data_IF_539021564645
#
_entry.id   IF_539021564645
#
_cell.length_a   1.000
_cell.length_b   1.000
_cell.length_c   1.000
_cell.angle_alpha   90.00
_cell.angle_beta   90.00
_cell.angle_gamma   90.00
#
_symmetry.space_group_name_H-M   'P 1'
#
loop_
_entity.id
_entity.type
_entity.pdbx_description
1 polymer ?
#
# COMPACT_ATOMS: atom_id res chain seq x y z
N UNK A 1 -26.76 -5.37 -8.58
CA UNK A 1 -27.94 -5.30 -8.55
C UNK A 1 -28.66 -6.44 -8.13
N UNK A 2 -29.34 -6.35 -6.71
CA UNK A 2 -29.68 -7.12 -5.71
C UNK A 2 -31.36 -7.13 -5.67
N UNK A 3 -32.42 -8.18 -5.91
CA UNK A 3 -33.78 -8.24 -5.62
C UNK A 3 -34.40 -6.80 -5.86
N UNK A 4 -34.30 -6.83 -7.26
CA UNK A 4 -34.75 -5.55 -8.44
C UNK A 4 -35.84 -6.52 -8.86
N UNK A 5 -37.25 -5.06 -9.18
CA UNK A 5 -38.35 -5.49 -9.84
C UNK A 5 -38.46 -5.54 -10.99
N UNK A 6 -37.63 -5.11 -11.23
CA UNK A 6 -37.68 -4.83 -13.16
C UNK A 6 -38.33 -3.85 -13.66
N UNK A 7 -38.98 -2.89 -12.94
CA UNK A 7 -39.73 -1.79 -13.04
C UNK A 7 -38.59 -0.63 -13.84
N UNK A 8 -39.07 0.08 -14.81
CA UNK A 8 -37.88 0.95 -15.20
C UNK A 8 -39.24 2.64 -15.69
N UNK A 9 -38.18 3.57 -16.02
CA UNK A 9 -39.18 4.59 -16.34
C UNK A 9 -39.49 4.49 -17.87
N UNK A 10 -40.73 4.95 -17.50
CA UNK A 10 -41.03 5.25 -18.71
C UNK A 10 -40.30 5.97 -20.21
N UNK A 11 -40.92 6.41 -21.27
CA UNK A 11 -40.22 7.18 -21.95
C UNK A 11 -40.38 8.55 -21.84
N UNK A 12 -41.37 9.29 -20.90
CA UNK A 12 -41.77 10.45 -20.98
C UNK A 12 -41.12 10.92 -19.73
N UNK A 13 -40.52 10.11 -18.83
CA UNK A 13 -39.77 10.22 -17.37
C UNK A 13 -38.51 10.10 -17.81
N UNK A 14 -37.98 9.53 -18.68
CA UNK A 14 -36.83 9.27 -19.47
C UNK A 14 -35.84 10.82 -20.16
N UNK A 15 -37.05 11.32 -20.71
CA UNK A 15 -37.33 12.35 -21.95
C UNK A 15 -37.06 14.16 -20.58
N UNK A 16 -37.98 14.08 -19.75
CA UNK A 16 -37.87 14.90 -18.57
C UNK A 16 -36.61 14.98 -17.59
N UNK A 17 -36.53 13.54 -17.31
CA UNK A 17 -34.82 13.37 -16.73
C UNK A 17 -34.08 14.38 -17.45
N UNK A 18 -33.79 13.94 -18.81
CA UNK A 18 -33.09 14.64 -19.41
C UNK A 18 -33.11 16.18 -19.71
N UNK A 19 -34.16 16.59 -20.03
CA UNK A 19 -34.29 18.07 -19.43
C UNK A 19 -33.80 18.63 -18.08
N UNK A 20 -33.75 18.17 -17.28
CA UNK A 20 -34.12 18.46 -15.93
C UNK A 20 -32.09 19.10 -15.46
N UNK A 21 -31.51 18.41 -16.62
CA UNK A 21 -30.12 18.96 -16.37
C UNK A 21 -29.75 20.64 -17.02
N UNK A 22 -30.70 21.04 -17.39
CA UNK A 22 -31.34 22.11 -18.01
C UNK A 22 -30.52 23.40 -16.33
N UNK A 23 -31.21 22.85 -15.28
CA UNK A 23 -30.93 23.79 -14.51
C UNK A 23 -32.07 24.34 -14.40
N UNK A 24 -33.48 24.17 -14.93
CA UNK A 24 -34.44 25.08 -14.37
C UNK A 24 -35.79 24.18 -13.26
N UNK A 25 -35.50 23.16 -13.42
CA UNK A 25 -36.82 22.02 -12.56
C UNK A 25 -35.42 22.31 -11.26
N UNK A 26 -36.49 22.55 -9.92
CA UNK A 26 -35.60 22.57 -8.75
C UNK A 26 -35.90 20.83 -7.93
N UNK A 27 -37.74 20.30 -8.40
CA UNK A 27 -38.17 19.25 -7.51
C UNK A 27 -38.93 18.68 -8.62
N UNK A 28 -38.41 17.19 -8.52
CA UNK A 28 -39.37 15.98 -9.46
C UNK A 28 -39.81 15.23 -8.56
N UNK A 29 -40.96 15.15 -8.22
CA UNK A 29 -42.00 13.77 -7.44
C UNK A 29 -42.04 12.59 -8.69
N UNK A 30 -41.31 11.60 -8.43
CA UNK A 30 -41.67 10.16 -8.98
C UNK A 30 -42.57 8.90 -8.42
N UNK A 31 -43.34 8.67 -9.33
CA UNK A 31 -44.16 7.58 -8.33
C UNK A 31 -44.26 6.19 -9.55
N UNK A 32 -44.68 5.14 -8.42
CA UNK A 32 -44.64 3.56 -9.40
C UNK A 32 -46.03 3.52 -9.81
N UNK A 33 -46.47 3.87 -11.06
CA UNK A 33 -47.85 3.25 -11.44
C UNK A 33 -47.62 2.24 -12.61
N UNK A 34 -48.46 1.30 -12.49
CA UNK A 34 -49.11 0.34 -13.78
C UNK A 34 -47.33 -0.39 -13.83
N UNK A 35 -46.39 -0.80 -12.78
CA UNK A 35 -45.42 -1.23 -12.86
C UNK A 35 -43.99 -0.48 -13.44
N UNK A 36 -44.79 0.97 -14.39
CA UNK A 36 -43.60 2.04 -14.59
C UNK A 36 -43.57 2.82 -13.38
N UNK A 37 -42.09 3.53 -13.76
CA UNK A 37 -41.69 4.52 -13.06
C UNK A 37 -42.26 6.05 -13.72
N UNK A 38 -43.56 6.67 -13.06
CA UNK A 38 -44.04 8.01 -13.88
C UNK A 38 -43.44 9.34 -13.17
N UNK A 39 -43.47 10.15 -13.91
CA UNK A 39 -43.51 11.64 -13.40
C UNK A 39 -44.77 12.18 -13.02
N UNK A 40 -44.76 12.03 -11.23
CA UNK A 40 -46.33 12.37 -10.67
C UNK A 40 -46.67 14.09 -10.45
N UNK A 41 -45.28 14.70 -10.32
CA UNK A 41 -44.98 16.38 -10.18
C UNK A 41 -43.48 17.21 -10.14
N UNK A 42 -43.80 18.06 -10.46
CA UNK A 42 -42.51 18.31 -10.81
C UNK A 42 -43.27 20.85 -10.08
N UNK A 43 -41.74 21.19 -9.96
CA UNK A 43 -42.04 22.52 -9.36
C UNK A 43 -40.67 23.06 -10.03
N UNK A 44 -40.07 24.27 -10.51
CA UNK A 44 -39.37 25.19 -10.83
C UNK A 44 -38.74 25.49 -9.62
N UNK A 45 -37.42 26.61 -10.21
CA UNK A 45 -36.86 27.11 -9.39
C UNK A 45 -37.52 28.43 -9.19
N UNK A 46 -37.58 28.87 -7.63
CA UNK A 46 -38.15 30.44 -7.09
C UNK A 46 -37.21 31.03 -6.05
N UNK A 47 -36.18 30.34 -5.53
CA UNK A 47 -35.18 31.11 -5.19
C UNK A 47 -34.00 30.03 -4.29
N UNK A 48 -33.40 30.23 -3.25
CA UNK A 48 -32.21 29.06 -3.33
C UNK A 48 -32.82 27.89 -2.72
N UNK A 49 -31.98 26.77 -2.66
CA UNK A 49 -32.09 25.55 -2.51
C UNK A 49 -32.54 25.59 -0.89
N UNK A 50 -32.35 25.79 0.07
CA UNK A 50 -32.78 25.71 1.51
C UNK A 50 -34.09 26.40 1.76
N UNK A 51 -34.33 27.88 0.80
CA UNK A 51 -35.62 27.96 1.49
C UNK A 51 -36.88 27.81 0.02
N UNK A 52 -36.49 26.60 -0.95
CA UNK A 52 -37.32 26.00 -1.53
C UNK A 52 -37.57 24.88 -0.91
N UNK A 53 -36.69 24.81 -0.12
CA UNK A 53 -36.62 22.68 -0.04
C UNK A 53 -38.38 22.31 0.86
N UNK A 54 -38.65 22.98 2.16
CA UNK A 54 -40.00 22.95 3.01
C UNK A 54 -41.25 22.80 1.98
N UNK A 55 -41.39 23.61 1.51
CA UNK A 55 -42.15 24.49 0.28
C UNK A 55 -42.59 23.58 -0.75
N UNK A 56 -41.40 23.21 -1.56
CA UNK A 56 -41.96 22.05 -2.44
C UNK A 56 -42.25 21.14 -1.69
N UNK A 57 -41.29 20.15 -0.86
CA UNK A 57 -41.24 18.88 -0.19
C UNK A 57 -42.54 18.71 0.09
N UNK A 58 -43.15 19.60 1.39
CA UNK A 58 -44.21 19.23 2.46
C UNK A 58 -45.69 19.16 1.56
N UNK A 59 -45.73 19.98 0.48
CA UNK A 59 -47.49 19.83 -0.23
C UNK A 59 -47.13 18.02 -1.18
N UNK A 60 -45.74 17.72 -1.76
CA UNK A 60 -45.79 17.05 -2.24
C UNK A 60 -45.70 15.51 -1.64
N UNK A 61 -45.38 15.80 -0.32
CA UNK A 61 -45.83 13.97 0.24
C UNK A 61 -47.22 13.97 1.34
N UNK A 62 -47.14 12.36 0.87
CA UNK A 62 -48.87 11.66 1.30
C UNK A 62 -48.08 10.46 2.10
N UNK A 63 -48.91 10.89 3.25
CA UNK A 63 -48.93 10.32 4.70
C UNK A 63 -48.82 8.86 4.46
N UNK A 64 -49.64 8.31 3.51
CA UNK A 64 -49.90 6.94 3.24
C UNK A 64 -49.39 6.03 1.84
N UNK A 65 -48.91 7.09 1.06
CA UNK A 65 -48.26 6.44 -0.18
C UNK A 65 -46.59 6.52 -0.07
N UNK A 66 -45.73 5.56 -0.72
CA UNK A 66 -44.54 5.95 -0.83
C UNK A 66 -44.28 6.67 -2.10
N UNK A 67 -43.21 7.29 -2.04
CA UNK A 67 -42.76 8.47 -3.42
C UNK A 67 -40.99 8.20 -3.35
N UNK A 68 -41.00 8.76 -4.39
CA UNK A 68 -39.26 9.70 -4.82
C UNK A 68 -39.52 10.81 -5.20
N UNK A 69 -38.48 11.52 -4.61
CA UNK A 69 -38.16 13.23 -5.01
C UNK A 69 -36.78 12.98 -5.14
N UNK A 70 -36.59 13.88 -6.43
CA UNK A 70 -35.07 14.48 -6.45
C UNK A 70 -35.36 16.03 -6.63
N UNK A 71 -34.63 16.28 -5.30
CA UNK A 71 -34.22 17.60 -5.31
C UNK A 71 -33.14 18.07 -5.65
N UNK A 72 -32.94 19.33 -6.82
CA UNK A 72 -31.67 19.65 -7.03
C UNK A 72 -31.33 21.08 -5.91
N UNK A 73 -29.84 20.92 -5.24
CA UNK A 73 -29.23 21.45 -4.61
C UNK A 73 -28.68 23.16 -5.72
N UNK A 74 -28.18 23.82 -5.23
CA UNK A 74 -27.48 24.80 -6.04
C UNK A 74 -25.97 24.81 -6.37
N UNK A 75 -25.20 23.43 -5.53
CA UNK A 75 -24.12 22.77 -6.16
C UNK A 75 -23.59 22.39 -7.43
N UNK A 76 -22.38 22.17 -7.10
CA UNK A 76 -22.50 22.09 -9.11
C UNK A 76 -21.62 20.79 -8.67
N UNK A 77 -21.03 19.90 -9.18
CA UNK A 77 -19.93 18.95 -10.26
C UNK A 77 -19.63 18.69 -11.35
N UNK A 78 -18.85 18.25 -11.79
CA UNK A 78 -18.33 18.07 -12.49
C UNK A 78 -19.59 17.37 -14.16
N UNK A 79 -20.54 17.04 -13.55
CA UNK A 79 -21.41 16.27 -14.66
C UNK A 79 -22.75 17.33 -14.34
N UNK A 80 -22.61 18.51 -13.84
CA UNK A 80 -23.29 19.27 -13.84
C UNK A 80 -23.93 19.66 -12.18
N UNK A 81 -25.32 20.08 -12.48
CA UNK A 81 -26.08 20.64 -10.84
C UNK A 81 -25.93 19.02 -10.24
N UNK A 82 -25.74 19.18 -8.71
CA UNK A 82 -25.64 17.94 -7.54
C UNK A 82 -27.52 17.98 -7.08
N UNK A 83 -27.76 16.44 -6.95
CA UNK A 83 -28.82 16.29 -6.16
C UNK A 83 -29.34 15.62 -5.08
N UNK A 84 -30.04 15.78 -4.51
CA UNK A 84 -30.78 15.08 -3.16
C UNK A 84 -31.60 13.90 -3.80
N UNK A 85 -31.05 12.77 -3.64
CA UNK A 85 -32.12 11.93 -3.49
C UNK A 85 -33.30 11.47 -2.44
N UNK A 86 -34.15 11.76 -2.60
CA UNK A 86 -35.02 11.32 -1.28
C UNK A 86 -36.23 10.31 -1.26
N UNK A 87 -35.92 9.18 -0.61
CA UNK A 87 -36.83 8.21 -0.56
C UNK A 87 -37.94 8.19 0.24
N UNK A 88 -38.91 8.50 -0.01
CA UNK A 88 -40.22 8.85 0.99
C UNK A 88 -40.79 7.64 1.07
N UNK A 89 -40.95 6.19 2.60
CA UNK A 89 -41.85 5.27 2.69
C UNK A 89 -42.33 4.96 4.07
N UNK A 90 -43.52 6.00 4.30
CA UNK A 90 -43.85 6.31 5.27
C UNK A 90 -44.32 4.69 6.02
N UNK A 91 -44.14 4.47 7.60
CA UNK A 91 -44.69 3.23 7.82
C UNK A 91 -45.74 2.28 8.18
N UNK A 92 -47.01 3.20 7.62
CA UNK A 92 -48.28 3.26 7.67
C UNK A 92 -48.51 2.78 6.18
N UNK A 93 -47.36 2.89 5.28
CA UNK A 93 -47.79 2.10 3.80
C UNK A 93 -48.30 0.99 3.92
N UNK A 94 -48.93 0.62 2.43
CA UNK A 94 -49.15 -0.35 2.25
C UNK A 94 -47.51 -1.43 2.30
N UNK A 95 -47.74 -2.33 2.74
CA UNK A 95 -46.49 -3.50 2.77
C UNK A 95 -45.91 -3.75 1.21
N UNK A 96 -47.10 -3.86 0.15
CA UNK A 96 -46.61 -4.25 -1.42
C UNK A 96 -45.87 -3.08 -1.82
N UNK A 97 -46.66 -2.19 -1.13
CA UNK A 97 -45.69 -0.75 -1.93
C UNK A 97 -44.43 -0.07 -1.46
N UNK A 98 -44.48 -0.29 -0.05
CA UNK A 98 -43.17 0.16 0.65
C UNK A 98 -42.04 -1.38 0.06
N UNK A 99 -42.57 -2.33 -0.14
CA UNK A 99 -41.61 -3.66 -1.02
C UNK A 99 -41.01 -2.85 -2.82
N UNK A 100 -41.98 -2.36 -3.35
CA UNK A 100 -41.72 -2.02 -4.70
C UNK A 100 -41.05 -0.69 -4.71
N UNK A 101 -41.26 0.27 -3.72
CA UNK A 101 -39.81 1.54 -3.77
C UNK A 101 -38.60 1.02 -2.79
N UNK A 102 -38.52 0.23 -2.20
CA UNK A 102 -37.37 -0.45 -1.66
C UNK A 102 -36.41 -0.87 -2.95
N UNK A 103 -37.06 -1.89 -3.91
CA UNK A 103 -36.64 -2.44 -4.68
C UNK A 103 -36.57 -2.17 -6.21
N UNK A 104 -37.52 -0.79 -6.37
CA UNK A 104 -36.97 0.18 -7.51
C UNK A 104 -36.22 1.33 -7.48
N UNK A 105 -35.63 1.49 -6.00
CA UNK A 105 -34.88 2.54 -5.70
C UNK A 105 -33.62 2.60 -6.52
N UNK A 106 -33.04 1.53 -7.14
CA UNK A 106 -31.71 1.67 -7.40
C UNK A 106 -31.55 1.48 -8.74
N UNK A 107 -33.11 1.17 -9.53
CA UNK A 107 -33.14 1.13 -10.98
C UNK A 107 -33.21 2.77 -11.45
N UNK A 108 -34.29 3.62 -10.28
CA UNK A 108 -34.26 5.20 -10.82
C UNK A 108 -32.78 5.54 -10.76
N UNK A 109 -32.19 5.35 -9.32
CA UNK A 109 -30.55 6.37 -9.53
C UNK A 109 -29.80 5.76 -11.02
N UNK A 110 -30.04 4.84 -11.29
CA UNK A 110 -29.26 4.27 -12.87
C UNK A 110 -29.60 5.41 -13.72
N UNK A 111 -30.74 4.74 -13.65
CA UNK A 111 -31.57 5.98 -14.98
C UNK A 111 -31.39 7.57 -14.69
N UNK A 112 -31.28 7.82 -14.18
CA UNK A 112 -30.99 9.59 -13.62
C UNK A 112 -29.87 9.72 -13.80
N UNK A 113 -28.92 9.20 -13.59
CA UNK A 113 -27.27 8.92 -13.28
C UNK A 113 -26.70 9.67 -11.48
N UNK A 114 -26.09 8.29 -11.28
CA UNK A 114 -25.97 7.65 -9.70
C UNK A 114 -24.97 9.55 -9.92
N UNK A 115 -23.64 9.78 -10.87
CA UNK A 115 -22.53 10.86 -10.29
C UNK A 115 -23.47 12.05 -10.21
N UNK A 116 -24.76 12.55 -10.59
CA UNK A 116 -25.14 13.70 -10.51
C UNK A 116 -25.78 13.45 -8.60
N UNK A 117 -25.83 12.50 -8.51
CA UNK A 117 -26.78 12.14 -6.92
C UNK A 117 -25.43 12.30 -6.13
N UNK A 118 -25.41 13.57 -5.09
CA UNK A 118 -24.06 13.83 -3.89
C UNK A 118 -25.13 12.70 -2.73
N UNK A 119 -26.52 12.96 -2.59
CA UNK A 119 -26.57 12.36 -1.10
C UNK A 119 -28.05 11.89 -1.54
N UNK A 120 -27.81 10.87 -0.24
CA UNK A 120 -29.45 10.34 -0.28
C UNK A 120 -29.95 10.27 1.28
N UNK A 121 -31.46 10.45 0.82
CA UNK A 121 -32.33 10.80 1.99
C UNK A 121 -32.99 9.79 2.06
N UNK A 122 -33.24 9.47 3.45
CA UNK A 122 -34.69 8.28 3.29
C UNK A 122 -35.33 8.58 4.62
N UNK A 123 -36.42 9.29 4.52
CA UNK A 123 -37.80 9.55 5.20
C UNK A 123 -38.67 8.30 6.11
N UNK A 124 -39.22 8.28 6.68
CA UNK A 124 -40.24 7.34 7.10
C UNK A 124 -41.34 8.13 8.05
N UNK A 125 -40.84 9.42 8.45
CA UNK A 125 -41.32 10.07 9.37
C UNK A 125 -41.34 11.51 8.78
N UNK A 126 -42.41 12.54 8.47
CA UNK A 126 -42.12 13.90 8.24
C UNK A 126 -41.35 15.00 8.15
N UNK A 127 -40.81 14.49 9.58
CA UNK A 127 -39.74 15.33 10.34
C UNK A 127 -38.76 15.17 9.92
N UNK A 128 -38.18 14.23 8.94
CA UNK A 128 -36.93 13.31 8.43
C UNK A 128 -36.51 13.71 7.15
N UNK A 129 -37.94 14.40 6.44
CA UNK A 129 -37.22 15.55 5.10
C UNK A 129 -37.73 16.82 4.99
N UNK A 130 -37.85 17.17 5.87
CA UNK A 130 -37.94 18.17 6.51
C UNK A 130 -36.17 18.83 6.29
N UNK A 131 -35.88 20.44 5.94
CA UNK A 131 -35.11 21.05 6.14
C UNK A 131 -34.13 20.57 7.04
N UNK A 132 -34.56 20.99 8.32
CA UNK A 132 -33.89 20.39 9.99
C UNK A 132 -33.57 18.63 9.85
N UNK A 133 -34.39 18.07 9.37
CA UNK A 133 -33.92 16.82 9.25
C UNK A 133 -32.43 16.31 8.48
N UNK A 134 -32.89 16.70 7.29
CA UNK A 134 -31.70 17.40 5.80
C UNK A 134 -30.45 17.94 6.96
N UNK A 135 -30.36 18.56 7.95
CA UNK A 135 -29.36 19.20 8.63
C UNK A 135 -28.87 18.10 9.82
N UNK A 136 -29.52 17.66 10.37
CA UNK A 136 -29.51 16.71 11.24
C UNK A 136 -28.75 15.15 10.47
N UNK A 137 -29.32 15.15 9.50
CA UNK A 137 -28.46 13.71 8.63
C UNK A 137 -27.19 14.33 8.24
N UNK A 138 -27.22 15.42 7.87
CA UNK A 138 -25.53 15.50 7.64
C UNK A 138 -24.49 15.81 8.77
N UNK A 139 -25.38 16.15 9.90
CA UNK A 139 -24.26 16.02 11.25
C UNK A 139 -24.20 14.83 11.61
N UNK A 140 -25.11 13.96 11.46
CA UNK A 140 -24.84 12.50 11.60
C UNK A 140 -23.40 11.91 10.88
N UNK A 141 -23.74 12.05 9.43
CA UNK A 141 -22.97 11.55 8.59
C UNK A 141 -21.26 12.02 8.98
N UNK A 142 -21.23 12.99 9.14
CA UNK A 142 -19.68 13.45 9.47
C UNK A 142 -19.31 13.24 11.45
N UNK A 143 -20.42 12.82 12.11
CA UNK A 143 -20.15 12.21 13.69
C UNK A 143 -18.75 11.22 13.07
N UNK A 144 -17.97 11.15 14.00
CA UNK A 144 -16.97 9.33 14.36
C UNK A 144 -18.16 8.55 13.78
N UNK A 145 -17.50 7.67 13.54
CA UNK A 145 -18.35 6.09 13.01
C UNK A 145 -17.88 5.17 14.11
N UNK A 146 -18.66 4.67 15.08
CA UNK A 146 -19.01 3.68 16.30
C UNK A 146 -17.82 2.49 15.72
N UNK A 147 -16.83 2.72 16.36
CA UNK A 147 -15.67 1.49 16.94
C UNK A 147 -16.15 0.61 17.61
N UNK A 148 -15.84 -0.75 17.22
CA UNK A 148 -15.51 -1.53 18.43
C UNK A 148 -14.40 -1.34 19.40
N UNK A 149 -14.49 -1.69 20.48
CA UNK A 149 -12.73 -2.16 21.38
C UNK A 149 -11.65 -2.30 21.06
N UNK A 150 -12.05 -3.19 19.86
CA UNK A 150 -10.93 -3.96 19.33
C UNK A 150 -10.01 -3.14 18.01
N UNK A 151 -11.02 -2.46 17.18
CA UNK A 151 -10.78 -1.66 16.40
C UNK A 151 -9.98 -0.08 17.04
N UNK A 152 -10.61 0.47 18.14
CA UNK A 152 -10.18 1.13 19.01
C UNK A 152 -8.51 1.37 19.33
N UNK A 153 -8.72 -0.78 20.13
CA UNK A 153 -7.11 -0.94 20.43
C UNK A 153 -6.19 -0.90 19.62
N UNK A 154 -6.48 -1.60 18.16
CA UNK A 154 -5.79 -1.70 16.83
C UNK A 154 -5.65 -0.55 15.89
N UNK A 155 -5.65 0.73 16.31
CA UNK A 155 -6.07 2.04 16.22
C UNK A 155 -4.75 2.98 16.64
N UNK A 156 -4.82 2.57 18.38
CA UNK A 156 -3.67 3.04 18.97
C UNK A 156 -2.49 2.21 18.95
N UNK A 157 -2.61 1.07 18.90
CA UNK A 157 -1.19 0.52 18.20
C UNK A 157 -0.71 0.94 17.08
N UNK A 158 -1.32 1.08 16.05
CA UNK A 158 -1.05 1.82 14.75
C UNK A 158 -0.53 2.84 14.91
N UNK A 159 -1.24 3.97 15.81
CA UNK A 159 -0.57 5.23 16.06
C UNK A 159 0.86 5.60 17.01
N UNK A 160 1.23 4.74 17.48
CA UNK A 160 2.08 3.86 18.33
C UNK A 160 3.35 3.51 17.31
N UNK A 161 2.95 2.49 16.67
CA UNK A 161 4.14 2.11 15.89
C UNK A 161 4.40 3.14 15.06
N UNK A 162 3.87 3.65 14.34
CA UNK A 162 4.13 5.05 13.50
C UNK A 162 5.58 6.08 14.03
N UNK A 163 5.54 5.84 15.53
CA UNK A 163 6.22 6.57 16.43
C UNK A 163 7.64 6.01 16.73
N UNK A 164 7.53 5.04 16.09
CA UNK A 164 8.85 3.73 16.32
C UNK A 164 9.70 4.11 15.59
N UNK A 165 9.57 4.74 13.81
CA UNK A 165 9.91 3.95 12.98
C UNK A 165 10.70 5.71 12.87
N UNK A 166 10.52 6.58 13.49
CA UNK A 166 11.09 8.43 13.54
C UNK A 166 11.57 8.27 14.71
N UNK A 167 12.42 7.40 15.28
CA UNK A 167 13.32 7.34 16.57
C UNK A 167 14.46 7.29 15.70
N UNK A 168 15.48 8.19 16.42
CA UNK A 168 16.78 8.49 15.96
C UNK A 168 17.87 7.11 16.49
N UNK A 169 17.38 6.29 17.41
CA UNK A 169 17.96 5.28 18.13
C UNK A 169 17.75 4.34 16.90
N UNK A 170 19.01 3.67 16.16
CA UNK A 170 18.89 2.56 15.62
C UNK A 170 18.60 1.51 16.03
N UNK A 171 17.23 1.09 15.45
CA UNK A 171 16.18 -0.04 15.90
C UNK A 171 17.42 -1.17 17.06
N UNK A 172 16.86 -1.01 18.26
CA UNK A 172 17.86 -1.85 19.61
C UNK A 172 17.50 -3.38 18.39
N UNK A 173 18.78 -3.59 18.31
CA UNK A 173 18.99 -5.20 17.89
C UNK A 173 18.88 -5.71 18.93
N UNK A 174 17.69 -6.73 19.35
CA UNK A 174 17.47 -6.85 20.92
C UNK A 174 18.78 -8.10 21.10
N UNK A 175 19.58 -8.42 19.95
CA UNK A 175 21.04 -9.60 20.74
C UNK A 175 21.67 -8.81 19.85
N UNK A 176 22.37 -8.38 21.21
CA UNK A 176 23.95 -7.85 20.59
C UNK A 176 25.29 -9.11 20.65
N UNK A 177 25.51 -9.03 19.48
CA UNK A 177 26.66 -10.21 19.23
C UNK A 177 27.41 -10.71 20.54
N UNK A 178 27.83 -12.01 20.58
CA UNK A 178 28.77 -12.67 20.98
C UNK A 178 30.17 -12.67 21.22
N UNK A 179 30.66 -11.64 22.30
CA UNK A 179 32.36 -11.14 21.84
C UNK A 179 32.87 -12.70 22.23
N UNK A 180 33.90 -13.44 21.53
CA UNK A 180 34.00 -14.47 21.64
C UNK A 180 36.17 -13.90 22.03
N UNK A 181 36.44 -14.54 22.77
CA UNK A 181 38.10 -14.08 22.73
C UNK A 181 38.71 -14.56 21.45
N UNK A 182 39.67 -13.74 20.83
CA UNK A 182 40.41 -14.63 19.77
C UNK A 182 42.29 -14.42 20.47
N UNK A 183 42.59 -16.16 19.87
CA UNK A 183 43.93 -16.37 20.53
C UNK A 183 44.64 -15.73 19.85
N UNK A 184 45.70 -15.78 20.91
CA UNK A 184 47.03 -14.41 20.94
C UNK A 184 47.64 -14.93 19.29
N UNK A 185 47.91 -16.32 18.40
CA UNK A 185 47.85 -17.04 17.17
C UNK A 185 47.19 -16.39 16.01
N UNK A 186 45.84 -16.26 16.16
CA UNK A 186 45.01 -15.43 15.46
C UNK A 186 45.07 -13.85 15.45
N UNK A 187 44.97 -13.61 16.42
CA UNK A 187 45.49 -12.31 16.72
C UNK A 187 46.89 -11.57 15.63
N UNK A 188 47.96 -12.47 16.27
CA UNK A 188 49.37 -11.98 15.39
C UNK A 188 49.26 -12.29 13.95
N UNK A 189 47.97 -13.13 13.42
CA UNK A 189 48.22 -13.42 12.07
C UNK A 189 47.12 -12.29 11.48
N UNK A 190 46.27 -11.96 12.24
CA UNK A 190 45.38 -10.53 11.15
C UNK A 190 46.28 -9.18 11.04
N UNK A 191 47.21 -9.30 12.17
CA UNK A 191 48.43 -8.41 12.73
C UNK A 191 49.15 -8.53 11.06
N UNK A 192 49.76 -9.61 10.92
CA UNK A 192 50.42 -10.12 9.99
C UNK A 192 50.03 -9.61 8.38
N UNK A 193 48.68 -10.62 8.38
CA UNK A 193 47.90 -9.89 7.16
C UNK A 193 47.64 -8.56 6.85
N UNK A 194 47.69 -7.78 8.05
CA UNK A 194 47.15 -6.45 7.90
C UNK A 194 49.06 -5.51 7.36
N UNK A 195 50.02 -6.24 7.59
CA UNK A 195 51.11 -5.92 6.92
C UNK A 195 51.31 -6.46 5.74
N UNK A 196 50.72 -7.41 5.44
CA UNK A 196 51.12 -8.14 3.37
C UNK A 196 52.06 -9.31 3.76
N UNK A 197 51.85 -10.21 5.13
CA UNK A 197 52.41 -11.21 4.87
C UNK A 197 51.39 -12.17 4.54
N UNK A 198 50.34 -12.28 4.62
CA UNK A 198 49.25 -13.42 4.29
C UNK A 198 48.39 -12.58 3.59
N UNK A 199 48.12 -13.46 2.45
CA UNK A 199 46.74 -12.86 1.55
C UNK A 199 45.67 -14.01 2.23
N UNK A 200 45.66 -14.84 3.17
CA UNK A 200 44.89 -15.72 3.23
C UNK A 200 44.85 -16.57 4.31
N UNK A 201 43.95 -16.41 5.76
CA UNK A 201 43.34 -17.03 6.93
C UNK A 201 42.23 -17.36 6.89
N UNK A 202 42.21 -18.78 7.81
CA UNK A 202 41.16 -19.05 8.09
C UNK A 202 41.00 -19.43 9.61
N UNK A 203 39.79 -18.68 10.19
CA UNK A 203 39.88 -19.15 11.75
C UNK A 203 38.37 -19.61 12.00
N UNK A 204 38.54 -20.53 13.00
CA UNK A 204 37.17 -21.53 13.82
C UNK A 204 36.67 -21.39 15.02
N UNK A 205 35.44 -21.18 15.53
CA UNK A 205 35.58 -21.16 16.74
C UNK A 205 35.73 -22.63 17.49
N UNK A 206 36.58 -22.60 18.24
CA UNK A 206 36.22 -23.68 19.81
C UNK A 206 34.74 -23.63 20.12
N UNK A 207 33.97 -24.09 20.35
CA UNK A 207 32.85 -24.45 20.82
C UNK A 207 32.80 -25.14 22.07
N UNK A 208 33.87 -25.34 22.48
CA UNK A 208 34.06 -25.89 23.76
C UNK A 208 34.56 -25.04 24.84
N UNK A 209 35.50 -24.31 24.10
CA UNK A 209 36.89 -23.27 25.08
C UNK A 209 36.04 -21.56 24.56
N UNK A 210 35.13 -21.53 23.75
CA UNK A 210 34.30 -20.31 23.77
C UNK A 210 35.28 -19.14 23.15
N UNK A 211 36.23 -20.05 21.83
CA UNK A 211 37.44 -18.65 21.73
C UNK A 211 37.46 -18.86 20.37
N UNK A 212 38.12 -17.94 19.63
CA UNK A 212 38.29 -18.04 18.14
C UNK A 212 39.81 -18.27 17.74
N UNK A 213 39.99 -19.50 17.10
CA UNK A 213 41.48 -20.19 17.18
C UNK A 213 41.72 -19.95 15.15
N UNK A 214 43.01 -19.72 15.27
CA UNK A 214 43.46 -19.73 13.70
C UNK A 214 43.98 -21.27 13.34
N UNK A 215 43.31 -21.63 12.09
CA UNK A 215 43.13 -22.77 11.86
C UNK A 215 44.48 -22.87 10.30
N UNK A 216 44.55 -21.57 9.30
CA UNK A 216 45.70 -21.90 8.58
C UNK A 216 45.61 -20.56 8.13
N UNK A 217 47.17 -20.35 7.63
CA UNK A 217 47.84 -18.71 7.63
C UNK A 217 48.41 -19.20 6.35
N UNK A 218 48.51 -18.33 5.29
CA UNK A 218 49.10 -18.89 4.02
C UNK A 218 48.72 -17.62 3.02
N UNK A 219 49.85 -18.26 1.78
CA UNK A 219 49.02 -17.35 0.61
C UNK A 219 48.93 -17.93 -0.94
N UNK A 220 47.71 -17.60 -1.21
CA UNK A 220 47.31 -18.49 -1.90
C UNK A 220 46.02 -18.04 -3.26
N UNK A 221 46.50 -18.58 -4.42
CA UNK A 221 45.65 -17.86 -5.58
C UNK A 221 44.57 -17.84 -5.59
N UNK A 222 43.11 -17.17 -6.04
CA UNK A 222 41.91 -17.19 -6.26
C UNK A 222 41.51 -18.92 -6.30
N UNK A 223 42.21 -19.36 -7.43
CA UNK A 223 41.86 -20.96 -8.11
C UNK A 223 41.59 -21.92 -6.30
N UNK A 224 42.44 -21.74 -5.66
CA UNK A 224 42.69 -22.56 -4.91
C UNK A 224 41.64 -22.06 -3.77
N UNK A 225 41.02 -20.77 -3.56
CA UNK A 225 40.33 -20.59 -2.25
C UNK A 225 38.75 -21.53 -1.95
N UNK A 226 37.88 -21.91 -3.17
CA UNK A 226 36.95 -22.74 -3.10
C UNK A 226 37.41 -24.02 -2.20
N UNK A 227 38.65 -24.43 -2.26
CA UNK A 227 39.36 -25.95 -1.88
C UNK A 227 39.49 -25.61 -0.21
N UNK A 228 39.57 -24.21 0.18
CA UNK A 228 39.92 -24.05 1.25
C UNK A 228 38.67 -24.37 2.46
N UNK A 229 37.59 -23.96 1.96
CA UNK A 229 36.31 -24.08 2.75
C UNK A 229 35.71 -25.65 2.60
N UNK A 230 35.19 -25.83 4.18
CA UNK A 230 35.01 -27.20 4.22
C UNK A 230 33.58 -27.60 3.74
N UNK A 231 33.01 -28.74 3.94
CA UNK A 231 31.70 -28.92 3.41
C UNK A 231 31.18 -29.32 5.10
N UNK A 232 31.58 -29.65 5.97
CA UNK A 232 31.11 -30.34 7.20
C UNK A 232 30.99 -29.23 7.87
N UNK A 233 31.71 -28.13 8.35
CA UNK A 233 31.60 -27.28 9.38
C UNK A 233 31.82 -26.00 9.33
N UNK A 234 31.26 -25.05 9.90
CA UNK A 234 31.27 -23.25 9.79
C UNK A 234 32.76 -22.47 9.47
N UNK A 235 33.08 -21.69 8.89
CA UNK A 235 34.61 -20.97 9.21
C UNK A 235 34.34 -19.87 9.01
N UNK A 236 34.96 -18.69 8.95
CA UNK A 236 35.75 -17.73 8.42
C UNK A 236 37.13 -17.55 7.82
N UNK A 237 36.49 -16.32 7.00
CA UNK A 237 38.05 -16.56 5.63
C UNK A 237 38.18 -14.94 6.13
N UNK A 238 39.48 -14.40 5.74
CA UNK A 238 40.12 -13.48 5.23
C UNK A 238 40.62 -13.85 4.20
N UNK A 239 40.61 -13.15 3.38
CA UNK A 239 41.01 -13.43 1.97
C UNK A 239 41.46 -11.84 1.29
N UNK A 240 42.79 -11.17 0.74
CA UNK A 240 43.34 -10.49 0.16
C UNK A 240 42.85 -10.74 -1.02
N UNK A 241 41.64 -9.85 -1.55
CA UNK A 241 41.00 -10.44 -3.44
C UNK A 241 42.08 -9.02 -4.04
N UNK A 242 43.33 -9.81 -4.94
CA UNK A 242 44.08 -9.11 -5.41
C UNK A 242 43.53 -8.96 -7.04
N UNK A 243 42.73 -7.64 -7.59
CA UNK A 243 41.64 -7.28 -8.63
C UNK A 243 42.30 -5.98 -9.07
N UNK A 244 41.82 -5.65 -10.53
CA UNK A 244 41.99 -4.46 -11.49
C UNK A 244 40.51 -3.67 -11.40
N UNK A 245 40.27 -2.76 -10.97
CA UNK A 245 38.75 -2.08 -11.37
C UNK A 245 39.08 -0.71 -12.07
N UNK A 246 38.39 -0.83 -13.08
CA UNK A 246 38.89 0.95 -14.30
C UNK A 246 40.05 1.14 -14.09
N UNK A 247 40.56 0.02 -14.34
CA UNK A 247 42.25 0.37 -15.01
C UNK A 247 43.43 0.64 -13.73
N UNK A 248 42.77 0.91 -12.34
CA UNK A 248 43.37 0.90 -11.14
C UNK A 248 43.47 -0.63 -10.41
N UNK A 249 44.54 -1.21 -9.99
CA UNK A 249 44.80 -2.48 -9.27
C UNK A 249 44.60 -1.95 -7.70
N UNK A 250 44.02 -2.93 -7.59
CA UNK A 250 43.73 -2.84 -5.49
C UNK A 250 43.79 -4.13 -5.11
N UNK A 251 44.18 -4.23 -3.59
CA UNK A 251 44.27 -5.02 -3.12
C UNK A 251 43.07 -4.66 -2.03
N UNK A 252 41.86 -5.91 -1.93
CA UNK A 252 40.83 -5.67 -0.87
C UNK A 252 40.52 -6.44 0.13
N UNK A 253 40.97 -6.60 1.31
CA UNK A 253 40.61 -7.58 2.24
C UNK A 253 38.81 -8.05 2.19
N UNK A 254 38.30 -9.22 2.00
CA UNK A 254 37.36 -9.70 2.09
C UNK A 254 37.03 -10.77 3.17
N UNK A 255 36.18 -10.80 3.80
CA UNK A 255 35.72 -11.00 5.02
C UNK A 255 34.81 -12.27 4.69
N UNK A 256 34.67 -13.41 4.87
CA UNK A 256 33.50 -14.51 4.52
C UNK A 256 33.61 -15.50 5.46
N UNK A 257 32.15 -15.78 5.64
CA UNK A 257 31.50 -16.44 6.58
C UNK A 257 31.45 -17.19 5.54
N UNK A 258 31.70 -18.71 5.90
CA UNK A 258 31.42 -19.70 4.91
C UNK A 258 30.22 -20.83 6.19
N UNK A 259 29.14 -21.56 5.69
CA UNK A 259 28.46 -22.27 6.64
C UNK A 259 27.76 -23.57 5.50
N UNK A 260 27.49 -24.77 5.69
CA UNK A 260 27.17 -25.55 4.89
C UNK A 260 25.98 -25.92 5.44
N UNK A 261 26.00 -24.97 6.17
CA UNK A 261 23.26 -25.29 6.36
C UNK A 261 23.53 -26.30 7.24
N UNK A 262 22.87 -27.35 7.25
CA UNK A 262 22.21 -28.54 7.80
C UNK A 262 23.51 -29.44 8.23
N UNK A 263 24.25 -29.57 7.90
CA UNK A 263 25.44 -30.17 7.87
C UNK A 263 26.08 -29.83 9.48
N UNK A 264 26.00 -28.25 9.89
CA UNK A 264 26.35 -28.25 11.08
C UNK A 264 25.37 -28.10 12.08
N UNK A 265 25.71 -28.44 13.66
CA UNK A 265 24.57 -28.51 14.60
C UNK A 265 23.81 -27.22 14.99
N UNK A 266 22.99 -26.76 15.50
CA UNK A 266 22.52 -25.56 15.43
C UNK A 266 23.25 -24.58 16.57
N UNK A 267 23.72 -25.49 17.41
CA UNK A 267 24.68 -24.68 18.23
C UNK A 267 25.89 -23.72 17.77
N UNK A 268 26.46 -24.92 16.62
CA UNK A 268 27.39 -23.75 15.91
C UNK A 268 27.33 -23.16 14.55
N UNK A 269 26.26 -23.10 14.22
CA UNK A 269 25.26 -22.08 13.06
C UNK A 269 25.17 -20.90 14.40
N UNK A 270 24.79 -20.86 15.02
CA UNK A 270 23.67 -19.83 16.04
C UNK A 270 25.47 -19.36 16.75
N UNK A 271 26.22 -19.74 17.39
CA UNK A 271 27.54 -18.92 17.41
C UNK A 271 28.49 -18.71 16.54
N UNK A 272 28.48 -19.37 15.47
CA UNK A 272 29.03 -18.49 14.00
C UNK A 272 28.58 -17.38 14.11
N UNK A 273 26.79 -17.39 13.27
CA UNK A 273 26.33 -16.08 13.38
C UNK A 273 26.35 -15.32 14.28
N UNK A 274 26.30 -15.58 15.42
CA UNK A 274 26.54 -14.50 16.46
C UNK A 274 27.96 -14.13 16.82
N UNK A 275 28.97 -14.40 16.28
CA UNK A 275 30.05 -13.90 17.12
C UNK A 275 30.82 -13.33 15.76
N UNK A 276 30.38 -13.34 14.50
CA UNK A 276 30.71 -12.39 12.89
C UNK A 276 31.01 -11.02 13.57
N UNK A 277 29.85 -10.50 13.65
CA UNK A 277 30.06 -8.86 14.24
C UNK A 277 31.45 -8.57 15.19
N UNK A 278 31.15 -8.60 16.21
CA UNK A 278 32.14 -8.55 17.31
C UNK A 278 33.43 -9.20 16.50
N UNK A 279 33.61 -10.14 16.27
CA UNK A 279 34.80 -9.98 15.57
C UNK A 279 35.35 -9.23 14.20
N UNK A 280 34.33 -8.77 13.55
CA UNK A 280 34.63 -7.83 12.27
C UNK A 280 35.08 -6.76 12.97
N UNK A 281 34.22 -6.39 13.86
CA UNK A 281 34.91 -5.02 14.80
C UNK A 281 36.49 -5.11 15.38
N UNK A 282 36.55 -5.85 15.98
CA UNK A 282 37.76 -6.89 16.65
C UNK A 282 39.24 -6.60 15.45
N UNK A 283 38.95 -7.10 14.31
CA UNK A 283 39.39 -7.49 13.28
C UNK A 283 40.23 -5.54 12.44
N UNK A 284 39.19 -5.02 12.66
CA UNK A 284 38.34 -3.60 11.82
C UNK A 284 40.05 -3.07 12.80
N UNK A 285 39.50 -3.00 14.19
CA UNK A 285 40.54 -2.40 15.79
C UNK A 285 41.85 -2.60 15.63
N UNK A 286 42.18 -4.03 14.91
CA UNK A 286 43.68 -4.62 14.73
C UNK A 286 43.90 -3.93 13.56
N UNK A 287 43.37 -3.00 12.50
CA UNK A 287 44.42 -2.24 11.83
C UNK A 287 43.86 -2.70 10.42
N UNK A 288 43.09 -3.93 10.06
CA UNK A 288 42.85 -4.87 8.91
C UNK A 288 41.51 -4.54 8.24
N UNK A 289 41.32 -3.26 7.38
CA UNK A 289 40.00 -2.75 7.13
C UNK A 289 39.38 -3.51 5.74
N UNK A 290 38.10 -4.26 6.53
CA UNK A 290 37.24 -5.46 5.65
C UNK A 290 36.58 -4.61 5.32
N UNK A 291 36.84 -4.24 3.70
CA UNK A 291 35.79 -3.84 2.78
C UNK A 291 34.70 -4.34 2.32
N UNK A 292 34.40 -5.81 2.14
CA UNK A 292 33.12 -6.63 1.89
C UNK A 292 33.02 -7.57 3.03
N UNK A 293 31.62 -7.60 3.39
CA UNK A 293 31.64 -9.13 4.15
C UNK A 293 31.00 -10.09 3.77
N UNK A 294 30.60 -11.25 3.10
CA UNK A 294 29.96 -12.03 2.14
C UNK A 294 29.88 -13.33 2.82
N UNK A 295 28.65 -13.81 2.58
CA UNK A 295 28.19 -15.04 3.46
C UNK A 295 27.71 -16.17 2.42
N UNK A 296 28.44 -17.18 2.53
CA UNK A 296 28.36 -18.56 1.36
C UNK A 296 27.90 -19.83 2.15
N UNK A 297 27.04 -20.55 1.33
CA UNK A 297 27.10 -21.68 2.05
C UNK A 297 27.93 -23.26 1.46
N UNK A 298 28.44 -23.01 0.42
CA UNK A 298 29.74 -23.49 -0.36
C UNK A 298 30.69 -22.67 -1.09
N UNK A 299 31.90 -23.07 -1.06
CA UNK A 299 33.38 -22.61 -1.88
C UNK A 299 33.11 -23.04 -3.48
N UNK A 300 32.20 -23.53 -3.44
CA UNK A 300 32.03 -23.56 -4.86
C UNK A 300 31.74 -22.02 -5.49
N UNK A 301 30.59 -21.30 -4.65
CA UNK A 301 30.39 -19.82 -5.47
C UNK A 301 31.40 -19.06 -4.94
N UNK A 302 33.17 -19.04 -4.62
CA UNK A 302 34.37 -18.45 -4.55
C UNK A 302 34.95 -18.14 -5.69
N UNK A 303 33.96 -17.66 -7.09
CA UNK A 303 34.57 -17.64 -7.89
C UNK A 303 34.93 -15.72 -8.18
N UNK A 304 36.34 -15.48 -9.08
CA UNK A 304 36.85 -14.31 -9.50
C UNK A 304 35.45 -13.43 -9.66
N UNK A 305 34.79 -13.67 -10.42
CA UNK A 305 33.70 -12.89 -10.97
C UNK A 305 33.05 -13.08 -10.13
N UNK A 306 32.43 -14.15 -8.94
CA UNK A 306 31.83 -13.80 -7.85
C UNK A 306 32.20 -12.53 -6.73
N UNK A 307 33.67 -12.65 -6.19
CA UNK A 307 34.20 -11.57 -5.42
C UNK A 307 33.91 -10.14 -6.09
N UNK A 308 34.76 -10.52 -7.42
CA UNK A 308 34.48 -9.13 -8.39
C UNK A 308 32.99 -7.88 -8.40
N UNK A 309 31.91 -8.92 -8.57
CA UNK A 309 30.66 -8.62 -8.33
C UNK A 309 30.11 -8.12 -7.46
N UNK A 310 30.07 -8.62 -5.95
CA UNK A 310 30.80 -8.20 -4.98
C UNK A 310 31.04 -7.28 -3.79
N UNK A 311 32.10 -6.93 -4.69
CA UNK A 311 33.00 -5.96 -4.41
C UNK A 311 32.50 -4.68 -5.00
N UNK A 312 31.88 -4.68 -6.34
CA UNK A 312 31.80 -3.79 -7.11
C UNK A 312 30.78 -4.34 -7.95
N UNK A 313 29.35 -3.88 -7.17
CA UNK A 313 27.68 -4.29 -8.04
C UNK A 313 27.45 -3.53 -9.00
N UNK A 314 27.13 -4.47 -10.29
CA UNK A 314 26.53 -3.34 -11.28
C UNK A 314 25.28 -2.61 -11.12
N UNK A 315 24.95 -1.47 -11.59
CA UNK A 315 24.32 -0.45 -11.59
C UNK A 315 23.39 -0.86 -12.45
N UNK A 316 22.27 -1.34 -12.20
CA UNK A 316 21.10 -2.00 -13.37
C UNK A 316 20.35 -0.44 -13.89
N UNK A 317 20.94 -0.20 -14.38
CA UNK A 317 20.76 1.45 -14.89
C UNK A 317 19.15 1.46 -15.51
N UNK A 318 18.75 -0.01 -16.69
CA UNK A 318 17.76 0.00 -16.84
C UNK A 318 16.92 -1.03 -16.78
N UNK A 319 15.62 -0.69 -16.48
CA UNK A 319 14.87 -1.69 -16.48
C UNK A 319 13.67 -1.99 -17.58
N UNK A 320 13.92 -3.07 -18.60
CA UNK A 320 13.33 -2.83 -19.58
C UNK A 320 12.05 -2.69 -19.43
N UNK A 321 11.07 -1.76 -20.03
CA UNK A 321 9.36 -1.72 -19.55
C UNK A 321 8.85 -2.56 -21.36
N UNK A 322 8.48 -3.52 -21.04
CA UNK A 322 7.16 -3.85 -21.95
C UNK A 322 6.36 -3.09 -22.86
N UNK A 323 6.59 -2.67 -24.36
CA UNK A 323 5.66 -2.18 -25.38
C UNK A 323 4.21 -2.12 -24.59
N UNK A 324 3.70 -0.73 -24.22
CA UNK A 324 2.02 -0.91 -24.44
C UNK A 324 1.18 -1.71 -25.59
N UNK A 325 0.19 -2.57 -25.46
CA UNK A 325 -0.04 -3.07 -26.59
C UNK A 325 -0.35 -1.54 -27.87
N UNK A 326 -0.77 -1.95 -28.94
CA UNK A 326 -1.10 -1.00 -30.10
C UNK A 326 -2.70 -0.52 -29.66
N UNK A 327 -2.27 1.00 -29.42
CA UNK A 327 -4.01 1.44 -29.35
C UNK A 327 -5.05 0.78 -30.08
N UNK A 328 -6.31 1.31 -30.16
CA UNK A 328 -7.39 0.62 -31.45
C UNK A 328 -6.55 1.44 -32.76
N UNK A 329 -6.71 0.58 -33.82
CA UNK A 329 -6.45 0.96 -34.97
C UNK A 329 -7.59 2.33 -35.61
N UNK A 330 -6.92 3.47 -36.24
CA UNK A 330 -7.90 4.52 -36.73
C UNK A 330 -8.72 5.52 -35.20
N UNK A 331 -7.59 5.43 -34.46
CA UNK A 331 -7.71 6.37 -33.35
C UNK A 331 -7.70 8.16 -34.28
N UNK A 332 -8.71 8.90 -34.80
CA UNK A 332 -8.49 10.15 -35.70
C UNK A 332 -7.58 10.89 -34.93
N UNK A 333 -6.72 12.08 -35.47
CA UNK A 333 -6.40 12.80 -35.04
C UNK A 333 -6.75 13.63 -33.58
N UNK A 334 -5.46 13.36 -32.50
CA UNK A 334 -5.32 13.95 -31.31
C UNK A 334 -6.52 15.14 -31.26
N UNK A 335 -7.92 14.85 -30.56
CA UNK A 335 -8.39 16.09 -30.37
C UNK A 335 -8.06 16.88 -29.30
N UNK A 336 -7.18 18.01 -29.32
CA UNK A 336 -6.80 18.73 -28.34
C UNK A 336 -8.34 19.49 -27.52
N UNK A 337 -8.56 19.14 -26.86
CA UNK A 337 -10.02 19.87 -26.55
C UNK A 337 -9.14 21.29 -25.82
N UNK A 338 -8.96 22.11 -26.11
CA UNK A 338 -8.92 23.77 -26.33
C UNK A 338 -8.84 23.89 -24.25
N UNK A 339 -7.82 24.11 -23.83
CA UNK A 339 -7.94 24.80 -22.70
C UNK A 339 -9.26 25.93 -22.45
N UNK A 340 -9.91 26.03 -22.16
CA UNK A 340 -10.95 27.51 -22.00
C UNK A 340 -10.04 28.29 -20.69
N UNK A 341 -9.35 28.89 -21.32
CA UNK A 341 -9.08 30.12 -20.67
C UNK A 341 -9.76 30.38 -19.43
N UNK A 342 -9.56 30.49 -18.58
CA UNK A 342 -10.15 30.97 -17.37
C UNK A 342 -9.69 32.74 -17.60
N UNK A 343 -10.16 33.50 -17.99
CA UNK A 343 -10.14 34.94 -18.52
C UNK A 343 -11.14 35.13 -16.46
N UNK A 344 -10.40 35.76 -15.71
CA UNK A 344 -10.64 36.73 -14.44
C UNK A 344 -11.86 36.65 -14.07
#
# INVERSE_FOLDING_TARGET
MSHQTGIKANDDLKKFLGKCRDGKVRIVKISIENEQLVLASHKDVKSTWEKDFDKCITPLIEENQPCYLLYRLDSKNSSGYEWLFVSWSPDTAPIRQKMLYASTKATLKQEFGTSQIKEELHGTILSDITLNGYQKYKKASVAPAPLTIREEELQELRKTEVHTDISVDSKQQTLTGVAFPITQAAKQAIIDMARGSYDYLQLKINIEEETIHLVIAENISIEKLPSKVPEDSGRYHLYNFKHTHEGDYMENIVFIYSMPGYSCPIKERMLYSSCKNPLTDTITNLGLEIIKKVEIDSGAELTENFLYEEIHPTKNLHRPKFAKPKGPPNRGPKRMTKSQNAEN
#
